data_IF_993349982506
#
_entry.id   IF_993349982506
#
_cell.length_a   1.000
_cell.length_b   1.000
_cell.length_c   1.000
_cell.angle_alpha   90.00
_cell.angle_beta   90.00
_cell.angle_gamma   90.00
#
_symmetry.space_group_name_H-M   'P 1'
#
loop_
_entity.id
_entity.type
_entity.pdbx_description
1 polymer ?
#
# COMPACT_ATOMS: atom_id res chain seq x y z
N UNK A 1 46.80 35.53 40.71
CA UNK A 1 46.47 33.95 40.19
C UNK A 1 45.54 33.48 40.35
N UNK A 2 45.38 33.44 39.05
CA UNK A 2 43.88 32.61 38.05
C UNK A 2 42.60 31.70 38.79
N UNK A 3 41.77 31.60 38.61
CA UNK A 3 41.10 30.64 39.45
C UNK A 3 40.18 30.63 38.29
N UNK A 4 40.02 29.22 37.87
CA UNK A 4 39.23 28.48 36.98
C UNK A 4 38.19 28.36 37.17
N UNK A 5 36.82 28.25 37.24
CA UNK A 5 35.84 27.94 37.38
C UNK A 5 35.67 26.41 36.60
N UNK A 6 34.85 25.44 37.03
CA UNK A 6 34.66 24.33 35.78
C UNK A 6 32.82 24.42 35.14
N UNK A 7 33.11 24.36 34.00
CA UNK A 7 32.28 24.13 32.74
C UNK A 7 31.77 22.98 33.62
N UNK A 8 30.29 23.00 33.98
CA UNK A 8 29.46 21.36 33.91
C UNK A 8 28.65 21.63 32.74
N UNK A 9 28.95 20.82 31.48
CA UNK A 9 28.13 20.25 30.42
C UNK A 9 26.75 18.97 31.28
N UNK A 10 25.79 20.67 31.35
CA UNK A 10 24.41 19.03 31.37
C UNK A 10 24.25 19.06 30.72
N UNK A 11 24.05 17.88 30.16
CA UNK A 11 23.65 17.26 29.27
C UNK A 11 21.77 17.42 29.29
N UNK A 12 20.92 18.55 28.83
CA UNK A 12 19.51 18.43 28.91
C UNK A 12 19.20 18.19 27.70
N UNK A 13 17.94 17.03 27.93
CA UNK A 13 17.41 16.08 26.86
C UNK A 13 16.43 17.43 26.47
N UNK A 14 16.52 17.05 25.18
CA UNK A 14 15.20 18.25 24.31
C UNK A 14 13.58 17.67 25.00
N UNK A 15 13.30 18.68 25.30
CA UNK A 15 11.60 18.88 25.76
C UNK A 15 10.70 17.39 24.92
N UNK A 16 10.52 17.20 25.81
CA UNK A 16 9.12 16.48 25.00
C UNK A 16 7.98 17.38 23.65
N UNK A 17 8.14 16.90 22.55
CA UNK A 17 7.53 17.37 21.68
C UNK A 17 6.02 17.77 21.95
N UNK A 18 5.99 19.34 21.92
CA UNK A 18 4.83 19.70 22.09
C UNK A 18 3.80 19.04 21.76
N UNK A 19 2.48 18.90 21.92
CA UNK A 19 0.87 18.19 21.33
C UNK A 19 0.42 20.06 21.01
N UNK A 20 1.05 20.67 20.57
CA UNK A 20 0.32 21.61 20.06
C UNK A 20 0.00 21.50 18.55
N UNK A 21 -1.37 21.43 18.39
CA UNK A 21 -2.07 21.26 17.47
C UNK A 21 -1.69 22.45 15.99
N UNK A 22 -0.78 21.82 14.99
CA UNK A 22 -0.95 22.40 13.81
C UNK A 22 -1.54 23.13 13.84
N UNK A 23 -1.82 24.06 13.04
CA UNK A 23 -2.41 25.76 12.83
C UNK A 23 -3.07 24.92 11.43
N UNK A 24 -2.15 23.39 10.16
CA UNK A 24 -2.71 23.28 9.60
C UNK A 24 -4.18 21.82 9.74
N UNK A 25 -4.90 22.69 8.86
CA UNK A 25 -5.87 21.12 8.84
C UNK A 25 -5.19 19.69 8.93
N UNK A 26 -5.95 18.36 9.06
CA UNK A 26 -5.03 17.31 9.56
C UNK A 26 -5.09 16.99 8.22
N UNK A 27 -3.99 16.32 7.46
CA UNK A 27 -3.17 15.78 6.48
C UNK A 27 -4.66 14.23 6.37
N UNK A 28 -4.89 14.15 5.23
CA UNK A 28 -6.13 13.32 5.11
C UNK A 28 -5.30 11.97 5.37
N UNK A 29 -5.28 10.73 5.86
CA UNK A 29 -5.00 9.39 6.07
C UNK A 29 -6.19 8.67 5.24
N UNK A 30 -5.27 7.53 4.66
CA UNK A 30 -5.99 5.93 4.04
C UNK A 30 -5.85 4.75 4.52
N UNK A 31 -6.95 4.80 4.56
CA UNK A 31 -7.37 3.23 5.35
C UNK A 31 -6.92 2.22 4.77
N UNK A 32 -5.56 1.49 5.04
CA UNK A 32 -5.08 0.66 4.20
C UNK A 32 -5.36 -0.51 4.65
N UNK A 33 -5.96 -0.90 5.87
CA UNK A 33 -6.32 -2.41 6.49
C UNK A 33 -7.62 -2.53 5.64
N UNK A 34 -8.77 -1.44 5.78
CA UNK A 34 -10.05 -1.63 5.04
C UNK A 34 -9.89 -2.31 3.59
N UNK A 35 -8.39 -1.83 2.92
CA UNK A 35 -8.09 -1.74 1.40
C UNK A 35 -7.60 -3.41 1.40
N UNK A 36 -6.93 -3.50 2.38
CA UNK A 36 -6.53 -4.85 2.24
C UNK A 36 -7.04 -5.98 2.65
N UNK A 37 -8.27 -6.25 3.61
CA UNK A 37 -9.42 -6.82 3.70
C UNK A 37 -10.48 -6.95 2.22
N UNK A 38 -10.30 -5.98 1.74
CA UNK A 38 -11.12 -6.10 0.43
C UNK A 38 -10.70 -6.86 -0.37
N UNK A 39 -9.17 -6.20 -1.15
CA UNK A 39 -8.47 -7.12 -1.94
C UNK A 39 -8.35 -8.51 -1.83
N UNK A 40 -8.39 -8.85 -0.71
CA UNK A 40 -7.87 -9.93 -0.63
C UNK A 40 -9.00 -11.05 -0.35
N UNK A 41 -10.58 -10.23 0.07
CA UNK A 41 -11.84 -11.07 -0.34
C UNK A 41 -11.93 -10.97 -1.94
N UNK A 42 -12.14 -9.75 -2.48
CA UNK A 42 -12.29 -9.58 -3.55
C UNK A 42 -11.35 -10.85 -4.73
N UNK A 43 -10.24 -10.94 -4.64
CA UNK A 43 -9.44 -11.45 -5.64
C UNK A 43 -9.87 -13.12 -5.16
N UNK A 44 -10.01 -13.31 -3.96
CA UNK A 44 -10.12 -14.85 -3.26
C UNK A 44 -11.77 -15.66 -4.25
N UNK A 45 -12.50 -14.67 -3.89
CA UNK A 45 -13.82 -14.61 -4.69
C UNK A 45 -13.88 -14.83 -6.13
N UNK A 46 -12.61 -14.35 -6.85
CA UNK A 46 -12.59 -14.14 -7.97
C UNK A 46 -11.94 -15.43 -8.69
N UNK A 47 -10.98 -15.50 -8.43
CA UNK A 47 -10.04 -16.23 -9.14
C UNK A 47 -9.93 -17.97 -8.04
N UNK A 48 -10.87 -18.34 -6.76
CA UNK A 48 -10.53 -19.21 -6.29
C UNK A 48 -10.92 -20.39 -7.05
N UNK A 49 -11.80 -20.85 -7.95
CA UNK A 49 -12.34 -21.58 -8.84
C UNK A 49 -11.89 -21.57 -10.05
N UNK A 50 -11.07 -20.23 -10.65
CA UNK A 50 -10.79 -20.15 -11.80
C UNK A 50 -9.50 -20.89 -12.54
N UNK A 51 -8.75 -21.27 -13.37
CA UNK A 51 -7.84 -21.87 -13.63
C UNK A 51 -7.70 -21.16 -14.98
N UNK A 52 -6.04 -21.50 -15.40
CA UNK A 52 -5.36 -21.17 -16.54
C UNK A 52 -6.01 -21.41 -17.76
N UNK A 53 -5.94 -20.25 -18.26
CA UNK A 53 -6.34 -20.56 -19.93
C UNK A 53 -5.43 -19.97 -20.81
N UNK A 54 -4.90 -20.72 -21.91
CA UNK A 54 -3.72 -19.72 -22.92
C UNK A 54 -4.88 -18.83 -23.60
N UNK A 55 -6.23 -18.48 -23.66
CA UNK A 55 -6.63 -17.39 -24.11
C UNK A 55 -6.36 -16.31 -23.12
N UNK A 56 -5.38 -15.20 -24.04
CA UNK A 56 -5.61 -14.36 -22.09
C UNK A 56 -6.29 -13.40 -22.70
N UNK A 57 -7.53 -13.22 -23.41
CA UNK A 57 -8.99 -12.61 -22.92
C UNK A 57 -9.30 -12.52 -21.84
N UNK A 58 -9.24 -14.03 -21.24
CA UNK A 58 -10.04 -14.32 -19.97
C UNK A 58 -8.90 -13.39 -18.57
N UNK A 59 -7.56 -13.84 -18.89
CA UNK A 59 -6.98 -13.47 -17.94
C UNK A 59 -6.74 -12.42 -17.77
N UNK A 60 -6.79 -11.36 -18.87
CA UNK A 60 -6.94 -9.61 -19.08
C UNK A 60 -8.45 -9.36 -18.33
N UNK A 61 -9.34 -9.88 -18.82
CA UNK A 61 -10.63 -9.70 -18.26
C UNK A 61 -10.57 -9.63 -16.23
N UNK A 62 -10.16 -10.40 -15.81
CA UNK A 62 -10.20 -11.01 -14.90
C UNK A 62 -8.98 -10.00 -13.83
N UNK A 63 -8.13 -9.64 -14.76
CA UNK A 63 -7.22 -8.18 -14.50
C UNK A 63 -7.63 -6.91 -14.32
N UNK A 64 -8.48 -6.79 -15.35
CA UNK A 64 -9.24 -5.17 -15.42
C UNK A 64 -9.89 -5.19 -14.33
N UNK A 65 -10.90 -5.93 -14.00
CA UNK A 65 -11.95 -6.57 -13.28
C UNK A 65 -11.73 -6.25 -11.76
N UNK A 66 -10.50 -6.89 -11.47
CA UNK A 66 -9.90 -6.47 -9.86
C UNK A 66 -9.47 -5.29 -10.02
N UNK A 67 -8.43 -5.25 -10.87
CA UNK A 67 -7.93 -3.55 -10.93
C UNK A 67 -8.93 -2.35 -10.88
N UNK A 68 -9.79 -2.21 -11.70
CA UNK A 68 -11.09 -1.31 -11.44
C UNK A 68 -11.75 -1.23 -10.43
N UNK A 69 -12.33 -2.47 -10.03
CA UNK A 69 -13.01 -3.04 -8.71
C UNK A 69 -12.54 -2.09 -7.22
N UNK A 70 -10.67 -2.48 -7.20
CA UNK A 70 -9.95 -2.20 -6.32
C UNK A 70 -9.87 -0.45 -5.96
N UNK A 71 -9.58 -0.08 -7.95
CA UNK A 71 -9.57 1.61 -7.52
C UNK A 71 -10.98 2.36 -7.30
N UNK A 72 -12.12 1.35 -7.59
CA UNK A 72 -13.29 2.59 -7.16
C UNK A 72 -13.48 2.32 -5.75
N UNK A 73 -13.04 1.09 -5.02
CA UNK A 73 -13.35 1.06 -3.34
C UNK A 73 -11.92 1.92 -3.19
N UNK A 74 -11.00 2.29 -3.35
CA UNK A 74 -9.72 3.24 -3.02
C UNK A 74 -10.80 4.75 -2.91
N UNK A 75 -11.23 4.73 -4.23
CA UNK A 75 -11.90 6.70 -4.11
C UNK A 75 -13.27 6.23 -2.81
N UNK A 76 -13.86 5.29 -3.05
CA UNK A 76 -15.13 5.51 -1.76
C UNK A 76 -14.54 5.97 -0.82
N UNK A 77 -13.12 4.70 -0.31
CA UNK A 77 -12.27 5.30 0.85
C UNK A 77 -12.26 6.48 1.46
N UNK A 78 -11.60 7.10 0.41
CA UNK A 78 -10.85 8.30 0.34
C UNK A 78 -11.13 9.05 -0.89
N UNK A 79 -11.73 9.41 -1.46
CA UNK A 79 -12.74 10.11 -2.65
C UNK A 79 -11.35 11.60 -3.27
N UNK A 80 -10.81 11.86 -2.06
CA UNK A 80 -9.90 13.46 -2.00
C UNK A 80 -8.60 13.02 -1.58
N UNK A 81 -7.60 14.01 -1.99
CA UNK A 81 -6.27 14.52 -1.49
C UNK A 81 -5.24 12.63 -1.76
N UNK A 82 -5.50 11.98 -2.96
CA UNK A 82 -4.94 10.78 -3.35
C UNK A 82 -4.91 10.82 -4.81
N UNK A 83 -3.45 10.14 -5.78
CA UNK A 83 -3.68 9.33 -6.38
C UNK A 83 -3.93 7.97 -6.25
N UNK A 84 -4.76 7.23 -7.15
CA UNK A 84 -4.84 6.20 -7.05
C UNK A 84 -3.78 5.17 -8.51
N UNK A 85 -2.90 3.84 -7.59
CA UNK A 85 -2.49 3.04 -8.86
C UNK A 85 -2.85 2.02 -8.16
N UNK A 86 -3.10 0.81 -9.60
CA UNK A 86 -3.72 -0.26 -8.79
C UNK A 86 -2.81 -0.94 -9.91
N UNK A 87 -2.48 -2.18 -9.79
CA UNK A 87 -1.24 -3.34 -10.79
C UNK A 87 -1.95 -4.57 -10.39
N UNK A 88 -2.01 -5.08 -11.34
CA UNK A 88 -2.54 -6.71 -11.13
C UNK A 88 -1.83 -7.44 -12.07
N UNK A 89 -1.22 -8.23 -11.66
CA UNK A 89 -0.54 -9.42 -12.44
C UNK A 89 -1.15 -10.71 -12.46
N UNK A 90 -1.17 -11.71 -13.58
CA UNK A 90 -2.03 -12.83 -12.85
C UNK A 90 -1.03 -13.90 -14.08
N UNK A 91 -0.47 -14.95 -13.60
CA UNK A 91 0.62 -15.51 -14.19
C UNK A 91 0.12 -17.13 -13.69
N UNK A 92 0.67 -17.89 -14.85
CA UNK A 92 0.11 -19.58 -15.07
C UNK A 92 0.79 -20.01 -13.23
N UNK A 93 0.36 -20.97 -12.54
CA UNK A 93 1.35 -21.72 -11.61
C UNK A 93 1.68 -23.01 -12.19
N UNK A 94 2.71 -23.09 -12.73
CA UNK A 94 3.67 -24.52 -12.90
C UNK A 94 4.27 -24.99 -11.58
N UNK A 95 4.35 -24.43 -10.25
CA UNK A 95 4.97 -24.71 -9.37
C UNK A 95 6.24 -23.92 -9.43
N UNK A 96 6.67 -22.83 -9.92
CA UNK A 96 7.60 -21.90 -10.21
C UNK A 96 7.80 -21.34 -9.19
N UNK A 97 9.19 -20.64 -8.68
CA UNK A 97 9.60 -19.47 -7.79
C UNK A 97 9.30 -18.24 -8.68
N UNK A 98 8.36 -17.09 -7.78
CA UNK A 98 8.34 -15.77 -8.39
C UNK A 98 8.75 -15.10 -6.82
N UNK A 99 9.38 -13.84 -7.95
CA UNK A 99 9.78 -12.96 -6.81
C UNK A 99 9.43 -11.55 -7.39
N UNK A 100 8.20 -10.74 -6.73
CA UNK A 100 8.06 -9.25 -7.03
C UNK A 100 8.40 -8.40 -5.46
N UNK A 101 9.17 -7.78 -5.91
CA UNK A 101 9.73 -6.57 -5.45
C UNK A 101 9.40 -4.86 -5.62
N UNK A 102 9.28 -4.34 -4.94
CA UNK A 102 8.83 -2.81 -5.26
C UNK A 102 9.94 -1.89 -4.52
N UNK A 103 10.70 -0.78 -4.91
CA UNK A 103 11.66 0.30 -3.99
C UNK A 103 10.41 1.15 -4.35
N UNK A 104 10.51 2.09 -3.25
CA UNK A 104 9.54 3.28 -3.32
C UNK A 104 10.28 4.40 -2.55
N UNK A 105 10.40 5.95 -3.73
CA UNK A 105 10.59 7.43 -2.74
C UNK A 105 8.83 7.85 -2.39
N UNK A 106 8.67 7.90 -1.15
CA UNK A 106 7.70 8.22 -0.37
C UNK A 106 7.37 9.32 0.54
N UNK A 107 6.30 9.96 0.67
CA UNK A 107 6.15 11.06 1.55
C UNK A 107 5.46 10.27 2.77
N UNK A 108 5.39 10.93 4.21
CA UNK A 108 4.72 10.56 5.47
C UNK A 108 3.16 9.82 4.63
N UNK A 109 2.47 8.63 4.80
CA UNK A 109 1.10 8.98 4.48
C UNK A 109 0.79 8.88 2.95
N UNK A 110 1.22 8.39 2.25
CA UNK A 110 1.95 7.44 0.79
C UNK A 110 1.41 6.24 1.57
N UNK A 111 0.78 5.28 0.87
CA UNK A 111 -0.07 4.10 1.38
C UNK A 111 0.84 2.72 -0.23
N UNK A 112 1.17 2.17 0.24
CA UNK A 112 0.78 0.83 -0.19
C UNK A 112 0.26 -0.76 0.13
N UNK A 113 -0.31 -1.18 -0.66
CA UNK A 113 -1.22 -2.97 -0.08
C UNK A 113 -0.58 -4.00 -1.43
N UNK A 114 0.28 -4.63 -0.96
CA UNK A 114 0.40 -6.05 -1.41
C UNK A 114 -0.32 -7.20 -1.37
N UNK A 115 -1.34 -7.96 -2.15
CA UNK A 115 -1.86 -8.81 -1.54
C UNK A 115 -1.43 -10.48 -2.68
N UNK A 116 -1.18 -11.12 -2.11
CA UNK A 116 -1.05 -12.68 -2.90
C UNK A 116 -2.07 -13.41 -2.70
N UNK A 117 -2.27 -14.19 -4.39
CA UNK A 117 -3.25 -15.19 -4.23
C UNK A 117 -2.87 -16.21 -4.96
N UNK A 118 -2.99 -17.51 -4.25
CA UNK A 118 -2.54 -18.58 -5.60
C UNK A 118 -3.42 -19.88 -5.70
N UNK A 119 -3.66 -20.15 -6.50
CA UNK A 119 -4.38 -21.90 -6.18
C UNK A 119 -3.44 -23.08 -6.87
N UNK A 120 -4.59 -24.01 -7.81
CA UNK A 120 -3.24 -24.56 -8.43
C UNK A 120 -3.08 -24.62 -9.50
N UNK A 121 -3.64 -23.63 -10.46
CA UNK A 121 -3.76 -22.87 -11.90
C UNK A 121 -2.91 -21.95 -11.82
N UNK A 122 -3.35 -20.71 -11.25
CA UNK A 122 -2.61 -19.09 -10.96
C UNK A 122 -2.12 -18.62 -9.48
N UNK A 123 -1.33 -17.81 -10.05
CA UNK A 123 -0.63 -17.10 -9.58
C UNK A 123 -1.12 -15.52 -9.69
N UNK A 124 -1.73 -14.70 -8.67
CA UNK A 124 -2.45 -13.41 -8.67
C UNK A 124 -1.33 -12.78 -7.51
N UNK A 125 -1.18 -11.27 -7.97
CA UNK A 125 -0.24 -10.20 -7.61
C UNK A 125 -0.82 -9.29 -7.58
N UNK A 126 -1.45 -8.45 -6.85
CA UNK A 126 -2.02 -7.09 -6.41
C UNK A 126 -1.96 -6.25 -5.78
N UNK A 127 -1.07 -5.13 -6.23
CA UNK A 127 -0.66 -3.85 -5.93
C UNK A 127 -1.38 -2.52 -6.04
N UNK A 128 -1.54 -2.29 -4.85
CA UNK A 128 -2.59 -0.58 -5.09
C UNK A 128 -1.34 0.55 -4.19
N UNK A 129 -1.13 0.99 -4.58
CA UNK A 129 -0.81 2.80 -4.72
C UNK A 129 -1.68 3.92 -4.40
N UNK A 130 -1.75 4.70 -2.92
CA UNK A 130 -2.20 6.01 -2.88
C UNK A 130 -1.19 6.66 -2.57
N UNK A 131 -1.21 7.27 -3.24
CA UNK A 131 0.01 8.75 -3.23
C UNK A 131 -1.10 9.74 -3.42
N UNK A 132 -0.23 10.21 -1.55
CA UNK A 132 -1.19 11.81 -1.65
C UNK A 132 -0.27 12.82 -2.10
N UNK A 133 -1.50 13.54 -2.45
CA UNK A 133 -1.24 14.63 -3.35
C UNK A 133 -1.32 16.39 -2.71
N UNK A 134 -0.37 16.95 -3.10
CA UNK A 134 -0.05 18.07 -2.49
C UNK A 134 -1.40 19.41 -1.80
#
# INVERSE_FOLDING_TARGET
MVSLAPIALGSRSPPPRSEAASPHPPRPTFDNELLRAYIKKLIQTTLLHASWTPERDQVKAWMKEIGERVKERMLEIQPNGFKYMVLVQINENRGQGGRADMVSHWEDGDVCVNELFWNESLICTCIALAIRTA
#
